data_IF_444741670152
#
_entry.id   IF_444741670152
#
_cell.length_a   1.000
_cell.length_b   1.000
_cell.length_c   1.000
_cell.angle_alpha   90.00
_cell.angle_beta   90.00
_cell.angle_gamma   90.00
#
_symmetry.space_group_name_H-M   'P 1'
#
loop_
_entity.id
_entity.type
_entity.pdbx_description
1 polymer ?
#
# COMPACT_ATOMS: atom_id res chain seq x y z
N UNK A 1 3.77 17.85 1.23
CA UNK A 1 4.84 17.12 0.34
C UNK A 1 5.95 18.15 0.48
N UNK A 2 7.11 17.34 0.18
CA UNK A 2 8.59 18.30 0.20
C UNK A 2 9.22 17.70 -1.09
N UNK A 3 9.31 18.15 -1.99
CA UNK A 3 10.94 18.08 -3.23
C UNK A 3 11.73 17.99 -2.68
N UNK A 4 12.97 17.12 -2.98
CA UNK A 4 14.41 16.99 -2.21
C UNK A 4 15.85 17.11 -3.47
N UNK A 5 14.85 16.70 -4.77
CA UNK A 5 15.67 16.77 -5.99
C UNK A 5 15.96 18.14 -6.30
N UNK A 6 16.80 18.20 -7.58
CA UNK A 6 17.12 19.07 -8.65
C UNK A 6 15.82 19.51 -9.08
N UNK A 7 15.91 20.95 -8.82
CA UNK A 7 15.22 21.93 -9.49
C UNK A 7 14.76 21.71 -11.59
N UNK A 8 14.12 22.26 -11.97
CA UNK A 8 12.84 22.62 -11.05
C UNK A 8 11.97 21.10 -10.68
N UNK A 9 10.86 21.02 -9.96
CA UNK A 9 10.53 20.46 -9.22
C UNK A 9 9.46 19.86 -10.48
N UNK A 10 9.24 18.48 -10.25
CA UNK A 10 8.20 17.72 -10.88
C UNK A 10 6.69 17.87 -10.09
N UNK A 11 5.46 17.65 -11.41
CA UNK A 11 4.08 18.09 -11.07
C UNK A 11 3.84 16.93 -9.37
N UNK A 12 3.37 17.21 -8.21
CA UNK A 12 2.45 16.46 -7.63
C UNK A 12 1.69 15.53 -8.56
N UNK A 13 1.37 14.51 -8.69
CA UNK A 13 0.35 13.46 -9.25
C UNK A 13 -1.09 13.88 -8.99
N UNK A 14 -2.07 14.13 -9.92
CA UNK A 14 -3.78 14.65 -9.47
C UNK A 14 -4.13 13.58 -9.24
N UNK A 15 -4.16 12.69 -8.18
CA UNK A 15 -5.13 11.37 -8.03
C UNK A 15 -6.48 11.87 -7.70
N UNK A 16 -7.06 11.05 -8.67
CA UNK A 16 -8.33 11.24 -8.58
C UNK A 16 -9.60 10.94 -7.55
N UNK A 17 -8.99 10.12 -6.68
CA UNK A 17 -9.33 10.15 -5.51
C UNK A 17 -9.36 11.57 -4.27
N UNK A 18 -8.69 12.08 -4.72
CA UNK A 18 -8.49 13.66 -4.01
C UNK A 18 -9.25 14.53 -4.50
N UNK A 19 -10.15 14.04 -5.52
CA UNK A 19 -11.47 15.14 -5.89
C UNK A 19 -12.81 14.60 -6.12
N UNK A 20 -12.69 13.59 -5.27
CA UNK A 20 -13.85 13.02 -4.29
C UNK A 20 -14.67 13.72 -3.36
N UNK A 21 -15.82 13.65 -3.99
CA UNK A 21 -17.05 14.69 -3.32
C UNK A 21 -17.99 13.73 -2.54
N UNK A 22 -18.63 14.48 -1.56
CA UNK A 22 -19.65 14.06 -0.73
C UNK A 22 -18.79 12.63 0.44
N UNK A 23 -17.69 13.23 0.91
CA UNK A 23 -17.17 11.96 1.57
C UNK A 23 -16.50 12.65 3.04
N UNK A 24 -16.09 11.68 3.92
CA UNK A 24 -15.56 12.77 5.39
C UNK A 24 -13.94 11.83 5.02
N UNK A 25 -13.31 12.68 5.00
CA UNK A 25 -11.51 12.19 4.93
C UNK A 25 -10.96 12.61 6.30
N UNK A 26 -9.74 11.47 6.58
CA UNK A 26 -9.14 11.55 7.53
C UNK A 26 -7.56 11.24 7.47
N UNK A 27 -6.83 11.40 7.89
CA UNK A 27 -5.28 11.06 7.84
C UNK A 27 -4.94 10.70 8.99
N UNK A 28 -4.10 9.46 8.88
CA UNK A 28 -3.79 8.32 10.23
C UNK A 28 -2.25 8.47 9.97
N UNK A 29 -1.63 8.74 11.38
CA UNK A 29 -0.11 8.94 11.51
C UNK A 29 0.19 7.23 12.11
N UNK A 30 1.16 6.45 11.79
CA UNK A 30 1.57 5.19 12.47
C UNK A 30 3.09 5.51 12.35
N UNK A 31 3.90 5.25 13.59
CA UNK A 31 5.56 5.08 13.46
C UNK A 31 5.57 3.45 13.59
N UNK A 32 6.25 2.84 12.64
CA UNK A 32 6.64 0.98 12.27
C UNK A 32 8.12 1.12 12.75
N UNK A 33 8.70 0.27 13.45
CA UNK A 33 10.31 0.03 13.74
C UNK A 33 10.19 -0.78 12.74
N UNK A 34 10.44 -0.69 11.80
CA UNK A 34 10.85 -1.98 10.31
C UNK A 34 11.56 -0.80 9.17
N UNK A 35 12.28 -1.41 8.65
CA UNK A 35 12.35 -0.39 7.43
C UNK A 35 11.50 -0.56 6.36
N UNK A 36 11.39 0.64 5.45
CA UNK A 36 9.99 1.07 4.61
C UNK A 36 10.54 -0.16 3.78
N UNK A 37 11.36 -0.37 2.96
CA UNK A 37 10.74 -1.29 1.69
C UNK A 37 9.91 -2.46 2.03
N UNK A 38 10.42 -3.50 3.12
CA UNK A 38 9.29 -4.74 3.69
C UNK A 38 8.24 -4.42 3.70
N UNK A 39 8.10 -3.19 4.11
CA UNK A 39 6.35 -2.74 4.12
C UNK A 39 6.12 -2.66 3.10
N UNK A 40 6.59 -1.76 1.98
CA UNK A 40 6.43 -1.81 0.35
C UNK A 40 5.73 -2.83 -0.45
N UNK A 41 6.84 -4.35 0.24
CA UNK A 41 6.86 -5.38 -0.60
C UNK A 41 5.32 -5.85 0.06
N UNK A 42 4.83 -5.92 1.10
CA UNK A 42 3.29 -6.18 1.39
C UNK A 42 2.24 -5.47 -0.09
N UNK A 43 2.15 -4.44 -0.60
CA UNK A 43 1.43 -3.83 -1.20
C UNK A 43 1.63 -4.61 -2.81
N UNK A 44 2.34 -5.29 -2.69
CA UNK A 44 2.00 -6.35 -4.21
C UNK A 44 2.40 -7.60 -3.87
N UNK A 45 1.92 -7.86 -2.62
CA UNK A 45 2.04 -9.39 -2.01
C UNK A 45 0.58 -9.33 -2.34
N UNK A 46 -0.16 -10.69 -3.13
CA UNK A 46 -1.75 -10.72 -3.14
C UNK A 46 -2.00 -12.05 -1.95
N UNK A 47 -1.08 -12.30 -1.65
CA UNK A 47 -1.38 -14.16 -0.43
C UNK A 47 -1.64 -14.06 0.70
N UNK A 48 -0.28 -12.64 1.10
CA UNK A 48 -0.44 -12.26 2.83
C UNK A 48 -2.18 -12.38 3.26
N UNK A 49 -2.54 -11.67 2.36
CA UNK A 49 -4.32 -11.83 2.93
C UNK A 49 -4.97 -12.77 3.29
N UNK A 50 -4.54 -13.80 2.16
CA UNK A 50 -5.58 -15.32 2.78
C UNK A 50 -4.53 -15.72 3.60
N UNK A 51 -3.21 -15.89 3.80
CA UNK A 51 -2.57 -16.57 5.15
C UNK A 51 -2.86 -15.43 6.31
N UNK A 52 -2.95 -14.66 6.38
CA UNK A 52 -2.62 -13.31 7.69
C UNK A 52 -4.23 -12.70 7.87
N UNK A 53 -4.78 -12.00 6.80
CA UNK A 53 -5.82 -11.56 7.27
C UNK A 53 -7.31 -12.27 7.18
N UNK A 54 -7.37 -12.93 6.41
CA UNK A 54 -8.82 -14.35 6.49
C UNK A 54 -8.48 -14.76 7.83
N UNK A 55 -7.69 -15.59 8.07
CA UNK A 55 -6.78 -16.21 9.14
C UNK A 55 -7.25 -15.73 10.26
N UNK A 56 -6.25 -14.60 10.52
CA UNK A 56 -6.61 -13.60 11.79
C UNK A 56 -8.42 -13.34 11.82
N UNK A 57 -8.82 -12.65 11.03
CA UNK A 57 -10.39 -12.32 11.02
C UNK A 57 -11.15 -13.55 11.46
N UNK A 58 -11.13 -14.64 10.51
CA UNK A 58 -11.78 -16.19 11.21
C UNK A 58 -10.97 -16.30 12.57
N UNK A 59 -9.89 -16.33 12.74
CA UNK A 59 -9.61 -16.59 15.08
C UNK A 59 -10.42 -15.33 15.59
N UNK A 60 -10.52 -14.37 15.21
CA UNK A 60 -11.06 -13.68 16.04
C UNK A 60 -12.59 -13.87 16.49
N UNK A 61 -13.40 -14.55 15.10
CA UNK A 61 -14.74 -14.19 14.89
C UNK A 61 -15.33 -15.82 15.59
N UNK A 62 -14.36 -17.06 15.29
CA UNK A 62 -14.63 -18.27 15.10
C UNK A 62 -13.65 -19.06 16.59
N UNK A 63 -12.46 -18.56 16.48
CA UNK A 63 -12.01 -19.42 17.12
C UNK A 63 -10.89 -20.10 16.04
N UNK A 64 -11.20 -20.13 14.79
CA UNK A 64 -10.33 -21.49 13.88
C UNK A 64 -9.76 -20.20 12.94
N UNK A 65 -8.89 -21.56 12.59
CA UNK A 65 -7.51 -20.98 11.69
C UNK A 65 -7.64 -22.02 10.56
N UNK A 66 -7.67 -21.38 9.30
CA UNK A 66 -7.84 -22.42 7.88
C UNK A 66 -6.43 -21.88 7.46
N UNK A 67 -5.83 -23.13 7.05
CA UNK A 67 -4.62 -23.33 6.22
C UNK A 67 -5.27 -24.16 4.83
N UNK A 68 -4.41 -22.86 4.46
CA UNK A 68 -4.98 -23.37 2.61
C UNK A 68 -5.17 -22.30 1.70
N UNK A 69 -4.02 -22.19 0.66
CA UNK A 69 -4.07 -20.80 -0.67
C UNK A 69 -5.88 -21.06 -1.06
N UNK A 70 -6.43 -19.69 -1.28
CA UNK A 70 -7.77 -19.55 -1.74
C UNK A 70 -7.42 -19.06 -3.42
N UNK A 71 -6.01 -18.41 -4.07
CA UNK A 71 -6.09 -17.86 -5.37
C UNK A 71 -5.91 -19.56 -5.48
N UNK A 72 -6.58 -19.41 -7.01
CA UNK A 72 -6.64 -20.13 -8.34
C UNK A 72 -5.25 -19.48 -9.12
N UNK A 73 -5.27 -18.29 -9.49
CA UNK A 73 -4.59 -17.08 -10.54
C UNK A 73 -4.30 -15.77 -10.09
N UNK A 74 -2.57 -15.77 -10.33
CA UNK A 74 -2.14 -14.50 -10.10
C UNK A 74 -1.65 -13.62 -11.21
N UNK A 75 -1.70 -12.48 -11.44
CA UNK A 75 -1.35 -12.04 -12.43
C UNK A 75 -0.75 -10.34 -11.96
N UNK A 76 0.33 -9.73 -12.63
CA UNK A 76 1.46 -8.78 -12.00
C UNK A 76 1.54 -8.21 -13.17
N UNK A 77 1.40 -6.64 -13.40
CA UNK A 77 1.65 -5.62 -14.52
C UNK A 77 2.34 -4.68 -14.01
N UNK A 78 3.42 -4.07 -14.67
CA UNK A 78 3.56 -2.69 -14.46
C UNK A 78 3.33 -1.37 -15.16
N UNK A 79 2.88 -0.47 -14.65
CA UNK A 79 2.01 0.77 -15.46
C UNK A 79 3.04 1.79 -14.86
N UNK A 80 2.89 3.09 -15.79
CA UNK A 80 3.69 4.41 -15.16
C UNK A 80 3.73 4.39 -14.15
N UNK A 81 2.48 4.33 -12.89
CA UNK A 81 2.86 5.04 -11.88
C UNK A 81 3.26 3.81 -10.84
N UNK A 82 3.18 2.61 -11.22
CA UNK A 82 3.67 1.82 -10.78
C UNK A 82 3.37 0.04 -10.77
N UNK A 83 2.99 -0.86 -10.33
CA UNK A 83 2.03 -2.12 -10.37
C UNK A 83 0.90 -2.51 -9.94
N UNK A 84 0.40 -3.58 -10.88
CA UNK A 84 -0.76 -3.66 -10.52
C UNK A 84 -0.96 -5.13 -9.74
N UNK A 85 -1.55 -5.60 -8.94
CA UNK A 85 -1.56 -7.18 -9.12
C UNK A 85 -3.26 -7.90 -9.20
N UNK A 86 -3.53 -8.84 -9.74
CA UNK A 86 -4.86 -9.26 -10.11
C UNK A 86 -4.75 -10.69 -9.79
N UNK A 87 -6.08 -10.98 -8.88
CA UNK A 87 -6.29 -12.38 -8.53
C UNK A 87 -7.64 -13.17 -9.01
N UNK A 88 -7.45 -14.39 -8.82
CA UNK A 88 -9.14 -15.40 -8.91
C UNK A 88 -8.67 -15.78 -7.70
N UNK A 89 -9.54 -16.14 -7.37
CA UNK A 89 -10.16 -17.01 -5.86
C UNK A 89 -11.26 -18.39 -5.98
N UNK A 90 -10.67 -19.03 -5.05
CA UNK A 90 -12.03 -20.60 -5.35
C UNK A 90 -13.74 -19.62 -5.21
N UNK A 91 -13.26 -18.97 -5.06
CA UNK A 91 -14.96 -17.86 -5.12
C UNK A 91 -15.05 -17.49 -5.59
N UNK A 92 -14.30 -16.59 -6.61
CA UNK A 92 -14.20 -15.22 -7.95
C UNK A 92 -13.61 -15.94 -9.24
N UNK A 93 -14.34 -15.03 -10.28
CA UNK A 93 -14.10 -15.18 -11.25
C UNK A 93 -12.97 -14.52 -12.19
N UNK A 94 -12.88 -14.71 -13.25
CA UNK A 94 -11.86 -13.50 -14.01
C UNK A 94 -12.78 -11.94 -14.29
N UNK A 95 -14.35 -12.47 -13.98
CA UNK A 95 -15.25 -10.74 -14.36
C UNK A 95 -15.48 -10.17 -13.55
N UNK A 96 -14.56 -11.10 -11.80
CA UNK A 96 -14.40 -10.10 -10.66
C UNK A 96 -13.66 -8.91 -10.73
N UNK A 97 -14.02 -7.53 -9.98
CA UNK A 97 -12.57 -6.52 -9.58
C UNK A 97 -11.58 -6.69 -9.59
N UNK A 98 -11.65 -7.87 -8.46
CA UNK A 98 -10.33 -8.46 -7.98
C UNK A 98 -8.75 -8.90 -9.63
N UNK A 99 -9.79 -9.29 -10.52
CA UNK A 99 -8.98 -9.74 -11.72
C UNK A 99 -9.12 -8.85 -13.22
N UNK A 100 -10.13 -7.81 -12.96
CA UNK A 100 -10.46 -6.31 -14.06
C UNK A 100 -9.34 -5.82 -13.86
N UNK A 101 -9.50 -5.37 -12.44
CA UNK A 101 -9.35 -4.07 -11.75
C UNK A 101 -7.97 -4.29 -11.25
N UNK A 102 -7.78 -5.29 -10.39
CA UNK A 102 -6.54 -5.80 -9.46
C UNK A 102 -6.18 -4.74 -8.11
N UNK A 103 -5.09 -4.73 -8.07
CA UNK A 103 -4.91 -3.59 -6.82
C UNK A 103 -3.68 -3.10 -7.20
N UNK A 104 -3.28 -1.53 -6.62
CA UNK A 104 -2.62 -0.61 -6.91
C UNK A 104 -1.74 -0.50 -5.73
N UNK A 105 -0.08 -1.20 -6.27
CA UNK A 105 1.15 -0.58 -5.64
C UNK A 105 2.12 0.20 -6.07
N UNK A 106 1.88 1.78 -5.86
CA UNK A 106 2.37 3.03 -6.05
C UNK A 106 3.58 2.87 -6.07
N UNK A 107 4.52 3.98 -6.97
CA UNK A 107 5.86 3.65 -7.05
C UNK A 107 6.22 5.32 -6.36
N UNK A 108 6.97 5.30 -5.47
CA UNK A 108 7.98 4.37 -4.93
C UNK A 108 7.63 3.50 -3.86
N UNK A 109 6.62 4.01 -3.33
CA UNK A 109 6.46 3.42 -1.67
C UNK A 109 4.90 4.57 -1.19
N UNK A 110 3.87 4.04 -2.37
CA UNK A 110 2.89 4.25 -1.97
C UNK A 110 1.74 3.04 -1.92
N UNK A 111 0.16 2.69 -1.78
CA UNK A 111 -0.56 1.69 -1.85
C UNK A 111 -1.87 2.40 -1.84
N UNK A 112 -2.99 2.21 -2.87
CA UNK A 112 -3.85 2.67 -2.94
C UNK A 112 -4.98 1.63 -3.08
N UNK A 113 -6.05 1.38 -2.58
CA UNK A 113 -6.64 0.14 -2.72
C UNK A 113 -8.39 0.97 -2.07
N UNK A 114 -9.12 0.95 -2.85
CA UNK A 114 -10.57 1.84 -2.98
C UNK A 114 -10.82 2.97 -2.62
N UNK A 115 -10.93 3.22 -1.15
CA UNK A 115 -10.69 4.86 -0.58
C UNK A 115 -9.90 4.74 0.43
N UNK A 116 -9.12 4.05 0.28
CA UNK A 116 -7.80 4.24 1.28
C UNK A 116 -6.37 4.20 0.01
N UNK A 117 -5.47 5.35 0.37
CA UNK A 117 -4.13 5.64 0.55
C UNK A 117 -3.18 5.38 1.38
N UNK A 118 -2.11 4.84 1.34
CA UNK A 118 -0.98 4.89 1.95
C UNK A 118 0.07 5.25 1.60
N UNK A 119 1.41 5.74 2.48
CA UNK A 119 2.64 5.79 2.29
C UNK A 119 3.68 4.87 2.93
N UNK A 120 4.45 4.50 2.60
CA UNK A 120 5.69 4.09 3.70
C UNK A 120 6.52 5.26 3.60
N UNK A 121 6.58 6.25 4.47
CA UNK A 121 7.31 7.47 4.35
C UNK A 121 8.89 6.75 5.03
N UNK A 122 9.87 6.53 4.72
CA UNK A 122 11.15 6.32 5.32
C UNK A 122 11.64 7.42 6.80
N UNK A 123 11.69 7.19 7.95
CA UNK A 123 12.15 7.90 8.75
C UNK A 123 13.47 7.95 8.97
N UNK A 124 13.95 6.44 9.11
CA UNK A 124 15.48 6.20 8.63
C UNK A 124 15.38 4.94 8.37
N UNK A 125 16.73 4.04 8.41
CA UNK A 125 16.81 2.36 7.61
C UNK A 125 16.37 1.16 8.55
N UNK A 126 15.72 1.70 9.82
CA UNK A 126 14.76 0.79 10.36
C UNK A 126 13.74 1.40 11.12
N UNK A 127 13.39 2.75 10.86
CA UNK A 127 11.87 3.23 10.88
C UNK A 127 11.20 3.39 9.67
N UNK A 128 9.82 3.74 9.77
CA UNK A 128 8.68 3.89 8.32
C UNK A 128 7.58 4.74 9.15
N UNK A 129 7.40 5.81 8.90
CA UNK A 129 6.18 6.52 9.12
C UNK A 129 5.16 5.84 8.23
N UNK A 130 4.05 5.29 8.72
CA UNK A 130 2.54 4.97 7.80
C UNK A 130 2.20 6.38 8.22
N UNK A 131 1.75 6.30 6.63
CA UNK A 131 0.74 7.97 6.33
C UNK A 131 -0.45 7.14 5.20
N UNK A 132 -1.74 7.40 6.21
CA UNK A 132 -3.16 6.83 6.30
C UNK A 132 -3.86 8.15 5.03
N UNK A 133 -4.35 7.95 4.06
CA UNK A 133 -5.94 8.41 4.04
C UNK A 133 -6.70 8.08 3.87
N UNK A 134 -7.56 8.32 4.26
CA UNK A 134 -8.82 7.36 4.77
C UNK A 134 -10.37 8.51 4.11
N UNK A 135 -10.91 7.94 3.14
CA UNK A 135 -12.36 8.83 2.86
C UNK A 135 -13.61 7.48 2.88
N UNK A 136 -14.41 7.89 3.19
CA UNK A 136 -15.61 7.35 3.80
C UNK A 136 -16.87 8.57 2.72
N UNK A 137 -17.22 7.83 2.28
CA UNK A 137 -18.59 8.38 1.43
C UNK A 137 -19.87 8.89 2.77
N UNK A 138 -20.50 10.11 2.68
CA UNK A 138 -21.36 10.01 3.87
C UNK A 138 -22.41 9.42 3.20
N UNK A 139 -23.81 9.34 4.15
CA UNK A 139 -25.02 8.53 3.69
C UNK A 139 -25.42 9.55 2.93
N UNK A 140 -26.45 9.25 1.66
CA UNK A 140 -26.76 10.23 0.86
C UNK A 140 -27.75 11.69 1.33
N UNK A 141 -28.32 10.89 2.51
CA UNK A 141 -29.16 11.92 3.16
C UNK A 141 -28.32 13.19 3.89
N UNK A 142 -26.89 12.72 3.75
CA UNK A 142 -25.95 14.13 4.44
C UNK A 142 -25.32 15.10 2.89
N UNK A 143 -25.91 14.16 1.95
CA UNK A 143 -25.62 15.26 0.61
C UNK A 143 -26.43 16.39 0.32
N UNK A 144 -25.85 17.67 -0.26
CA UNK A 144 -24.12 17.58 -0.60
C UNK A 144 -23.43 17.90 1.14
N UNK A 145 -22.81 17.53 0.80
CA UNK A 145 -21.07 17.23 2.13
C UNK A 145 -19.68 18.18 1.62
N UNK A 146 -19.62 18.95 2.63
CA UNK A 146 -18.30 19.74 2.34
C UNK A 146 -17.79 19.48 3.47
N UNK A 147 -16.07 18.83 3.89
CA UNK A 147 -15.04 18.83 5.11
C UNK A 147 -14.56 19.87 5.18
N UNK A 148 -14.71 20.87 6.24
CA UNK A 148 -13.80 21.84 6.24
C UNK A 148 -12.54 21.94 7.21
N UNK A 149 -12.42 20.86 7.47
CA UNK A 149 -10.46 20.23 8.07
C UNK A 149 -10.46 18.76 7.98
N UNK A 150 -9.89 18.71 7.62
CA UNK A 150 -8.69 17.18 7.51
C UNK A 150 -8.37 16.73 9.06
N UNK A 151 -9.47 15.93 9.37
CA UNK A 151 -8.75 15.25 11.13
C UNK A 151 -7.36 14.72 10.70
N UNK A 152 -6.48 14.54 11.39
CA UNK A 152 -5.15 13.98 11.30
C UNK A 152 -4.92 13.69 12.85
N UNK A 153 -4.38 12.02 13.12
CA UNK A 153 -4.14 11.50 14.32
C UNK A 153 -3.16 10.48 14.31
N UNK A 154 -2.55 10.48 15.01
CA UNK A 154 -1.79 9.10 15.70
C UNK A 154 -2.63 8.25 16.15
N UNK A 155 -2.53 6.85 14.95
CA UNK A 155 -2.92 5.09 15.41
C UNK A 155 -1.88 4.70 16.11
N UNK A 156 -2.19 4.21 17.41
CA UNK A 156 -1.39 3.24 18.36
C UNK A 156 -1.19 1.81 17.78
N UNK A 157 -0.14 1.35 17.25
CA UNK A 157 0.28 0.06 16.99
C UNK A 157 0.95 -0.47 18.79
N UNK A 158 0.71 -0.29 19.91
CA UNK A 158 0.90 -1.16 20.60
C UNK A 158 -0.71 -0.09 21.56
N UNK A 159 -1.03 -0.87 22.83
CA UNK A 159 -1.79 -0.79 23.62
C UNK A 159 -0.94 0.13 24.57
N UNK A 160 -1.66 0.41 26.00
CA UNK A 160 -1.52 0.98 26.96
C UNK A 160 -0.38 -0.14 27.58
N UNK A 161 -0.51 -1.04 27.65
CA UNK A 161 0.87 -2.18 28.04
C UNK A 161 1.61 -2.76 27.28
N UNK A 162 1.77 -2.05 26.03
CA UNK A 162 3.15 -2.31 25.48
C UNK A 162 2.55 -3.38 24.19
N UNK A 163 1.75 -3.90 24.42
CA UNK A 163 1.39 -5.11 23.35
C UNK A 163 0.63 -4.82 22.35
N UNK A 164 1.23 -4.97 21.15
CA UNK A 164 0.68 -5.38 19.69
C UNK A 164 -0.80 -5.13 19.28
N UNK A 165 -1.33 -4.18 19.42
CA UNK A 165 -2.69 -4.07 18.55
C UNK A 165 -2.73 -4.85 17.45
N UNK A 166 -3.43 -6.25 17.23
CA UNK A 166 -4.12 -6.98 16.26
C UNK A 166 -5.36 -7.19 15.39
N UNK A 167 -6.31 -6.07 16.07
CA UNK A 167 -7.93 -6.01 16.03
C UNK A 167 -8.31 -5.39 14.94
N UNK A 168 -6.60 -4.57 13.98
CA UNK A 168 -7.43 -3.76 12.88
C UNK A 168 -6.46 -4.73 12.06
N UNK A 169 -7.14 -4.04 10.86
CA UNK A 169 -6.07 -4.92 9.52
C UNK A 169 -5.11 -4.07 9.37
N UNK A 170 -5.17 -2.64 9.73
CA UNK A 170 -3.31 -2.66 9.42
C UNK A 170 -2.75 -2.59 10.30
N UNK A 171 -2.95 -2.86 11.64
CA UNK A 171 -1.77 -3.32 12.78
C UNK A 171 -1.79 -4.84 12.78
N UNK A 172 -2.39 -5.46 12.30
CA UNK A 172 -1.83 -6.43 11.34
C UNK A 172 -1.08 -6.87 10.33
N UNK A 173 -0.59 -5.89 9.53
CA UNK A 173 0.07 -5.47 8.81
C UNK A 173 1.46 -5.35 9.22
N UNK A 174 1.17 -4.19 9.89
CA UNK A 174 2.42 -3.82 11.28
C UNK A 174 3.26 -4.55 11.69
N UNK A 175 2.42 -5.46 12.41
CA UNK A 175 2.79 -6.83 13.04
C UNK A 175 3.89 -7.56 12.28
N UNK A 176 3.37 -7.61 11.23
CA UNK A 176 3.96 -8.97 10.03
C UNK A 176 5.08 -7.99 9.54
N UNK A 177 5.41 -6.83 9.04
CA UNK A 177 6.44 -6.14 8.95
C UNK A 177 7.46 -6.18 9.64
N UNK A 178 7.38 -6.14 11.32
CA UNK A 178 8.02 -5.80 12.23
C UNK A 178 8.39 -7.50 13.35
N UNK A 179 7.75 -8.19 12.43
CA UNK A 179 7.96 -9.97 12.79
C UNK A 179 8.96 -10.15 11.86
N UNK A 180 9.54 -9.77 10.52
CA UNK A 180 10.53 -9.95 9.77
C UNK A 180 11.67 -9.53 10.27
N UNK A 181 11.83 -8.59 11.53
CA UNK A 181 13.03 -7.59 12.46
C UNK A 181 12.91 -6.50 11.46
N UNK A 182 13.72 -5.30 12.03
CA UNK A 182 13.89 -3.73 11.42
C UNK A 182 14.39 -3.96 10.31
N UNK A 183 15.24 -4.60 9.93
CA UNK A 183 15.63 -4.78 8.13
C UNK A 183 15.75 -6.40 7.86
N UNK A 184 14.76 -6.72 6.80
CA UNK A 184 14.11 -8.43 6.36
C UNK A 184 15.55 -9.19 6.10
N UNK A 185 15.99 -10.06 6.61
CA UNK A 185 17.30 -10.32 6.49
C UNK A 185 16.75 -11.53 4.87
N UNK A 186 17.11 -10.94 3.73
CA UNK A 186 16.52 -11.45 2.56
C UNK A 186 17.40 -12.50 2.00
N UNK A 187 18.60 -13.10 2.49
CA UNK A 187 19.54 -14.30 2.11
C UNK A 187 18.85 -15.63 2.91
N UNK A 188 17.71 -15.05 3.68
CA UNK A 188 17.10 -16.48 4.20
C UNK A 188 15.53 -16.32 3.30
N UNK A 189 15.37 -16.01 2.18
CA UNK A 189 13.99 -15.69 2.13
C UNK A 189 13.49 -17.10 0.91
N UNK A 190 12.71 -17.61 0.90
CA UNK A 190 12.42 -18.56 -0.07
C UNK A 190 11.14 -18.36 -1.33
N UNK A 191 11.72 -17.44 -2.11
CA UNK A 191 10.86 -17.01 -3.11
C UNK A 191 9.79 -17.80 -3.84
N UNK A 192 8.51 -17.55 -3.89
CA UNK A 192 7.81 -18.57 -4.74
C UNK A 192 7.37 -17.69 -5.91
N UNK A 193 6.26 -18.80 -7.01
CA UNK A 193 5.74 -18.29 -8.16
C UNK A 193 4.66 -16.97 -7.57
N UNK A 194 3.96 -17.13 -6.47
CA UNK A 194 3.63 -15.79 -5.98
C UNK A 194 4.13 -14.97 -5.58
N UNK A 195 5.38 -14.67 -5.31
CA UNK A 195 6.38 -13.68 -5.04
C UNK A 195 6.83 -12.46 -6.33
N UNK A 196 6.18 -13.41 -7.44
CA UNK A 196 6.55 -12.58 -8.51
C UNK A 196 6.58 -11.44 -8.66
N UNK A 197 5.75 -10.40 -8.35
CA UNK A 197 5.17 -9.60 -8.24
C UNK A 197 6.57 -8.51 -6.84
N UNK A 198 6.86 -9.46 -5.84
CA UNK A 198 8.12 -8.30 -5.46
C UNK A 198 9.71 -8.37 -6.10
N UNK A 199 9.50 -9.59 -6.84
CA UNK A 199 10.72 -9.83 -7.74
C UNK A 199 10.78 -8.70 -8.79
N UNK A 200 9.67 -8.52 -9.65
CA UNK A 200 9.73 -7.80 -10.32
C UNK A 200 9.72 -6.05 -9.73
N UNK A 201 8.85 -5.81 -8.68
CA UNK A 201 9.37 -4.62 -8.28
C UNK A 201 10.92 -4.13 -7.45
N UNK A 202 11.27 -5.41 -6.87
CA UNK A 202 12.99 -5.07 -6.33
C UNK A 202 13.80 -4.90 -7.67
N UNK A 203 13.64 -5.47 -8.85
CA UNK A 203 14.53 -5.26 -9.91
C UNK A 203 14.30 -3.99 -10.45
N UNK A 204 12.69 -3.01 -10.72
CA UNK A 204 12.42 -1.60 -11.13
C UNK A 204 13.54 -0.95 -9.96
N UNK A 205 13.65 -1.22 -8.56
CA UNK A 205 14.40 -0.55 -7.69
C UNK A 205 15.97 -0.73 -8.42
N UNK A 206 16.38 -1.19 -8.24
CA UNK A 206 17.68 -1.40 -8.92
C UNK A 206 18.11 -0.44 -10.20
N UNK A 207 17.16 -0.66 -10.98
CA UNK A 207 17.09 -0.45 -12.94
C UNK A 207 17.19 1.57 -12.28
N UNK A 208 16.20 1.97 -11.88
CA UNK A 208 16.06 2.93 -11.12
C UNK A 208 16.88 4.02 -10.28
N UNK A 209 17.46 2.94 -9.73
CA UNK A 209 18.87 3.57 -8.70
C UNK A 209 20.07 3.74 -9.65
N UNK A 210 20.32 2.71 -10.88
CA UNK A 210 21.14 3.08 -12.14
C UNK A 210 20.27 4.19 -12.56
N UNK A 211 19.18 4.36 -13.31
CA UNK A 211 18.89 5.67 -14.09
C UNK A 211 19.62 6.69 -13.26
N UNK A 212 18.81 7.06 -11.87
CA UNK A 212 19.30 8.24 -11.09
C UNK A 212 20.98 8.06 -10.88
N UNK A 213 21.52 7.51 -10.93
CA UNK A 213 22.91 7.36 -10.89
C UNK A 213 23.60 8.03 -11.82
N UNK A 214 23.09 7.71 -13.02
CA UNK A 214 23.50 7.96 -14.64
C UNK A 214 22.85 9.96 -14.76
N UNK A 215 21.90 10.31 -14.01
CA UNK A 215 21.80 11.51 -13.99
C UNK A 215 20.34 11.47 -14.89
N UNK A 216 19.33 10.02 -15.04
CA UNK A 216 18.36 10.46 -15.56
C UNK A 216 17.12 10.53 -14.38
N UNK A 217 15.94 10.73 -14.90
CA UNK A 217 14.88 10.61 -13.95
C UNK A 217 14.25 9.53 -13.79
N UNK A 218 13.89 8.76 -12.41
CA UNK A 218 13.05 7.59 -12.39
C UNK A 218 11.69 7.90 -12.60
N UNK A 219 11.14 6.69 -12.37
CA UNK A 219 9.78 6.32 -12.81
C UNK A 219 8.76 7.17 -12.15
N UNK A 220 7.59 7.39 -12.64
CA UNK A 220 6.62 8.52 -12.03
C UNK A 220 6.85 9.64 -12.01
N UNK A 221 7.52 10.09 -12.80
CA UNK A 221 8.15 11.59 -12.71
C UNK A 221 7.15 12.18 -13.65
N UNK A 222 5.97 13.66 -12.81
CA UNK A 222 5.54 13.90 -13.81
C UNK A 222 5.96 15.25 -14.31
N UNK A 223 5.90 16.02 -15.72
CA UNK A 223 6.69 17.38 -16.17
C UNK A 223 5.59 18.15 -16.71
N UNK A 224 4.71 16.91 -17.53
CA UNK A 224 3.84 17.40 -18.33
C UNK A 224 2.57 17.64 -17.39
N UNK A 225 1.47 19.04 -17.46
CA UNK A 225 0.26 19.31 -17.16
C UNK A 225 -0.33 19.21 -17.83
N UNK A 226 -0.60 18.50 -18.91
CA UNK A 226 -1.62 17.90 -19.35
C UNK A 226 -1.49 16.25 -19.81
N UNK A 227 -1.01 15.91 -18.92
CA UNK A 227 -0.99 14.41 -18.47
C UNK A 227 -0.77 14.53 -16.91
N UNK A 228 -1.45 15.08 -16.17
CA UNK A 228 -1.67 15.43 -14.70
C UNK A 228 -3.09 15.90 -14.48
N UNK A 229 -4.31 15.07 -15.58
CA UNK A 229 -5.42 15.30 -15.28
C UNK A 229 -6.09 13.99 -14.83
N UNK A 230 -6.29 13.90 -13.72
CA UNK A 230 -7.00 13.12 -12.99
C UNK A 230 -6.42 11.66 -13.35
N UNK A 231 -5.22 11.72 -12.82
CA UNK A 231 -4.27 10.44 -12.58
C UNK A 231 -5.42 9.26 -11.69
N UNK A 232 -5.54 8.29 -12.67
CA UNK A 232 -6.57 6.89 -11.81
C UNK A 232 -5.70 6.42 -10.58
#
# INVERSE_FOLDING_TARGET
>A
WAYMGPQPAPLLPDWEAFSWDNGFTQVVLSEVPCNWFQCQENSIDPVHFEWMHENWGNRQRTGEVRFGATHLKLDFKEFEFGFTYHRVKQDTSEDDQAWTVGRVCLWPNGFFLGEHFEWRVPIDDENTLSVTWKYTRVPREREPYAQTHIPTWWGPVKDEHGRWIDTHVMNQDFLAWVGQGRIADRSRENLSASDRGIVAMRRRFFEEMDTVAQGGEPKAILRDAERNVRVP
#
